data_IF_089204330620
#
_entry.id   IF_089204330620
#
_cell.length_a   1.000
_cell.length_b   1.000
_cell.length_c   1.000
_cell.angle_alpha   90.00
_cell.angle_beta   90.00
_cell.angle_gamma   90.00
#
_symmetry.space_group_name_H-M   'P 1'
#
loop_
_entity.id
_entity.type
_entity.pdbx_description
1 polymer ?
#
# COMPACT_ATOMS: atom_id res chain seq x y z
N UNK A 1 9.57 17.13 25.24
CA UNK A 1 8.32 16.97 24.03
C UNK A 1 8.99 16.10 22.99
N UNK A 2 9.11 15.23 23.24
CA UNK A 2 9.57 13.83 22.00
C UNK A 2 8.83 13.12 21.49
N UNK A 3 7.31 13.00 21.81
CA UNK A 3 6.36 11.83 21.73
C UNK A 3 5.85 12.02 20.24
N UNK A 4 5.95 12.98 19.76
CA UNK A 4 5.31 13.12 18.41
C UNK A 4 6.03 13.13 17.55
N UNK A 5 7.26 13.69 17.45
CA UNK A 5 8.38 14.06 16.65
C UNK A 5 9.08 11.80 16.33
N UNK A 6 8.87 10.71 17.00
CA UNK A 6 8.86 9.50 16.71
C UNK A 6 8.24 8.78 15.88
N UNK A 7 6.60 8.78 16.59
CA UNK A 7 5.43 8.40 15.83
C UNK A 7 5.66 8.83 14.29
N UNK A 8 5.64 9.87 13.82
CA UNK A 8 5.50 10.28 12.35
C UNK A 8 6.88 9.80 11.45
N UNK A 9 7.64 9.34 11.88
CA UNK A 9 8.95 8.93 10.92
C UNK A 9 9.08 6.99 11.30
N UNK A 10 8.06 6.40 12.09
CA UNK A 10 7.94 4.97 11.91
C UNK A 10 6.76 4.88 11.32
N UNK A 11 5.64 6.00 10.87
CA UNK A 11 4.28 5.95 10.12
C UNK A 11 4.79 6.05 8.63
N UNK A 12 5.84 6.78 8.70
CA UNK A 12 6.40 7.03 7.31
C UNK A 12 7.21 5.44 6.64
N UNK A 13 7.91 4.76 7.95
CA UNK A 13 8.44 4.05 7.30
C UNK A 13 7.94 2.89 7.35
N UNK A 14 6.71 2.38 8.02
CA UNK A 14 6.09 1.43 8.18
C UNK A 14 4.90 0.93 6.84
N UNK A 15 4.30 2.97 6.08
CA UNK A 15 3.84 2.80 4.83
C UNK A 15 4.24 2.71 3.76
N UNK A 16 6.20 3.26 3.29
CA UNK A 16 7.25 2.22 2.53
C UNK A 16 7.06 1.04 2.28
N UNK A 17 7.02 0.35 3.43
CA UNK A 17 7.00 -1.54 3.94
C UNK A 17 6.05 -1.55 3.52
N UNK A 18 4.47 -1.43 3.91
CA UNK A 18 3.47 -2.00 2.84
C UNK A 18 2.93 -1.57 1.62
N UNK A 19 3.68 -0.58 1.06
CA UNK A 19 3.77 -0.32 -0.41
C UNK A 19 4.57 -1.45 -1.47
N UNK A 20 6.32 -2.21 -0.38
CA UNK A 20 7.05 -2.99 -0.78
C UNK A 20 6.17 -4.13 -0.91
N UNK A 21 5.44 -4.72 0.02
CA UNK A 21 5.00 -5.83 0.40
C UNK A 21 3.48 -5.96 -0.48
N UNK A 22 2.68 -4.66 -1.01
CA UNK A 22 1.95 -4.76 -2.03
C UNK A 22 2.53 -4.99 -3.66
N UNK A 23 3.97 -4.20 -3.60
CA UNK A 23 4.23 -4.50 -4.99
C UNK A 23 4.92 -5.91 -5.64
N UNK A 24 5.22 -6.78 -4.24
CA UNK A 24 5.63 -7.72 -4.31
C UNK A 24 4.65 -8.82 -4.48
N UNK A 25 3.65 -8.51 -3.27
CA UNK A 25 1.74 -9.24 -4.07
C UNK A 25 1.92 -9.47 -5.09
N UNK A 26 1.71 -7.87 -6.00
CA UNK A 26 1.76 -8.01 -6.80
C UNK A 26 2.39 -8.96 -8.24
N UNK A 27 3.47 -8.44 -7.54
CA UNK A 27 4.75 -9.91 -8.42
C UNK A 27 4.50 -11.46 -8.30
N UNK A 28 4.15 -11.54 -7.41
CA UNK A 28 3.45 -12.60 -7.42
C UNK A 28 2.76 -13.35 -7.87
N UNK A 29 1.34 -12.31 -8.24
CA UNK A 29 0.18 -12.59 -9.10
C UNK A 29 0.45 -12.70 -10.51
N UNK A 30 1.11 -11.66 -10.58
CA UNK A 30 1.50 -11.59 -12.19
C UNK A 30 2.38 -12.91 -12.44
N UNK A 31 3.45 -13.44 -11.97
CA UNK A 31 3.91 -14.43 -12.28
C UNK A 31 3.06 -15.60 -12.04
N UNK A 32 1.76 -15.87 -11.20
CA UNK A 32 1.15 -17.00 -11.44
C UNK A 32 0.29 -16.93 -12.09
N UNK A 33 -0.34 -15.88 -12.82
CA UNK A 33 -0.83 -16.19 -14.10
C UNK A 33 -0.13 -16.39 -14.86
N UNK A 34 1.12 -15.64 -15.37
CA UNK A 34 1.67 -16.05 -16.39
C UNK A 34 2.01 -17.68 -16.66
N UNK A 35 2.38 -18.25 -15.27
CA UNK A 35 1.96 -19.84 -15.35
C UNK A 35 0.96 -20.50 -15.63
N UNK A 36 -0.07 -20.15 -15.19
CA UNK A 36 -1.49 -20.49 -15.78
C UNK A 36 -1.96 -20.78 -16.84
N UNK A 37 -1.85 -19.01 -17.56
CA UNK A 37 -2.26 -18.81 -19.15
C UNK A 37 -2.20 -19.99 -19.75
N UNK A 38 -1.25 -20.78 -20.58
CA UNK A 38 -1.15 -22.13 -20.53
C UNK A 38 -1.96 -23.62 -20.28
N UNK A 39 -2.41 -23.64 -19.02
CA UNK A 39 -2.91 -24.67 -18.70
C UNK A 39 -4.19 -24.40 -18.64
N UNK A 40 -4.60 -23.24 -18.66
CA UNK A 40 -6.64 -22.55 -18.48
C UNK A 40 -6.83 -23.13 -20.05
N UNK A 41 -6.31 -23.16 -21.34
CA UNK A 41 -6.56 -23.99 -22.61
C UNK A 41 -6.51 -25.27 -22.45
N UNK A 42 -6.33 -26.09 -21.28
CA UNK A 42 -6.39 -27.44 -21.34
C UNK A 42 -7.55 -27.75 -20.05
N UNK A 43 -8.04 -27.21 -19.46
CA UNK A 43 -9.32 -27.01 -17.91
C UNK A 43 -10.83 -27.09 -19.09
N UNK A 44 -11.03 -27.99 -18.16
CA UNK A 44 -12.34 -28.22 -19.19
C UNK A 44 -13.59 -26.34 -17.98
N UNK A 45 -14.35 -26.15 -18.72
CA UNK A 45 -15.53 -24.62 -18.85
C UNK A 45 -15.54 -24.44 -17.29
N UNK A 46 -16.05 -25.70 -16.64
CA UNK A 46 -16.08 -25.28 -14.77
C UNK A 46 -14.82 -24.91 -14.20
N UNK A 47 -13.89 -25.53 -14.36
CA UNK A 47 -12.27 -25.37 -14.18
C UNK A 47 -12.20 -24.03 -14.25
N UNK A 48 -11.69 -23.39 -15.58
CA UNK A 48 -11.99 -22.32 -16.31
C UNK A 48 -12.44 -21.27 -15.54
N UNK A 49 -13.65 -21.38 -15.10
CA UNK A 49 -15.00 -20.27 -14.62
C UNK A 49 -14.38 -19.92 -13.12
N UNK A 50 -14.13 -21.51 -12.30
CA UNK A 50 -13.60 -21.04 -10.99
C UNK A 50 -12.45 -20.46 -11.12
N UNK A 51 -11.14 -20.46 -12.42
CA UNK A 51 -9.74 -19.94 -12.37
C UNK A 51 -10.54 -18.44 -12.75
N UNK A 52 -11.17 -18.20 -13.19
CA UNK A 52 -11.52 -16.25 -13.77
C UNK A 52 -12.03 -15.66 -12.43
N UNK A 53 -13.14 -16.57 -11.09
CA UNK A 53 -13.48 -15.89 -10.50
C UNK A 53 -12.46 -15.80 -9.31
N UNK A 54 -11.55 -16.88 -9.12
CA UNK A 54 -10.38 -16.77 -7.92
C UNK A 54 -9.64 -15.30 -8.77
N UNK A 55 -9.41 -15.34 -10.29
CA UNK A 55 -8.62 -14.27 -10.53
C UNK A 55 -8.98 -12.71 -9.98
N UNK A 56 -10.21 -12.49 -10.56
CA UNK A 56 -10.92 -11.43 -10.18
C UNK A 56 -10.66 -11.30 -8.78
N UNK A 57 -10.96 -12.09 -7.55
CA UNK A 57 -10.88 -12.32 -5.71
C UNK A 57 -9.31 -11.34 -5.58
N UNK A 58 -8.54 -12.28 -6.02
CA UNK A 58 -6.90 -11.36 -5.87
C UNK A 58 -6.22 -10.19 -6.89
N UNK A 59 -6.80 -10.15 -7.93
CA UNK A 59 -6.71 -8.70 -8.15
C UNK A 59 -7.70 -7.76 -7.46
N UNK A 60 -8.78 -8.13 -7.42
CA UNK A 60 -9.57 -6.56 -6.22
C UNK A 60 -9.01 -6.66 -4.95
N UNK A 61 -8.31 -8.02 -4.55
CA UNK A 61 -7.10 -7.53 -3.31
C UNK A 61 -6.15 -6.90 -3.43
N UNK A 62 -5.25 -7.33 -4.68
CA UNK A 62 -4.43 -6.56 -5.00
C UNK A 62 -4.42 -4.91 -4.81
N UNK A 63 -5.59 -4.60 -5.81
CA UNK A 63 -6.07 -3.30 -6.27
C UNK A 63 -6.27 -2.55 -4.53
N UNK A 64 -7.14 -3.15 -4.25
CA UNK A 64 -7.47 -2.64 -2.55
C UNK A 64 -6.16 -2.29 -1.37
N UNK A 65 -5.14 -3.29 -1.85
CA UNK A 65 -3.82 -3.09 -0.85
C UNK A 65 -2.94 -1.80 -1.54
N UNK A 66 -2.87 -2.08 -2.64
CA UNK A 66 -2.55 -0.60 -3.38
C UNK A 66 -3.42 0.50 -3.15
N UNK A 67 -4.40 0.64 -3.20
CA UNK A 67 -4.80 1.99 -2.50
C UNK A 67 -4.72 2.49 -0.99
N UNK A 68 -4.91 1.48 0.06
CA UNK A 68 -4.82 1.33 1.09
C UNK A 68 -3.35 2.19 1.09
N UNK A 69 -2.37 1.61 1.04
CA UNK A 69 -1.00 2.20 0.82
C UNK A 69 -0.94 3.52 0.75
N UNK A 70 -1.51 3.70 -0.66
CA UNK A 70 -1.38 5.34 -1.51
C UNK A 70 -1.76 6.45 -0.29
N UNK A 71 -3.18 6.06 -0.05
CA UNK A 71 -3.97 6.70 1.43
C UNK A 71 -3.09 6.88 2.25
N UNK A 72 -2.49 5.74 2.91
CA UNK A 72 -1.54 5.54 4.24
C UNK A 72 0.21 6.71 3.99
N UNK A 73 0.07 6.51 3.00
CA UNK A 73 1.20 7.74 2.64
C UNK A 73 1.23 9.01 2.59
N UNK A 74 0.11 9.55 1.53
CA UNK A 74 -1.00 10.60 1.66
C UNK A 74 -1.47 11.32 3.31
N UNK A 75 -1.86 10.54 4.33
CA UNK A 75 -1.82 10.74 5.16
C UNK A 75 -0.53 10.86 6.34
N UNK A 76 0.12 10.18 6.20
CA UNK A 76 1.69 10.66 6.82
C UNK A 76 2.16 12.22 6.58
N UNK A 77 2.06 12.32 4.98
CA UNK A 77 2.79 13.56 4.43
C UNK A 77 1.95 14.34 4.90
N UNK A 78 0.51 14.54 4.91
CA UNK A 78 0.08 15.67 5.39
C UNK A 78 0.29 15.97 6.90
N UNK A 79 0.14 14.73 7.72
CA UNK A 79 0.46 15.05 9.31
C UNK A 79 1.96 15.79 9.70
N UNK A 80 2.82 14.82 8.48
CA UNK A 80 4.51 15.96 9.15
C UNK A 80 4.49 17.17 8.63
N UNK A 81 3.90 17.62 7.16
CA UNK A 81 3.60 19.16 6.95
C UNK A 81 2.71 19.63 7.83
N UNK A 82 1.64 19.32 8.75
CA UNK A 82 1.10 20.03 9.83
C UNK A 82 1.85 20.34 11.25
N UNK A 83 2.46 19.54 11.16
CA UNK A 83 3.34 19.23 12.17
C UNK A 83 4.81 20.36 12.21
N UNK A 84 5.29 20.02 10.93
CA UNK A 84 6.12 21.57 11.14
C UNK A 84 6.02 22.57 11.09
N UNK A 85 4.29 22.91 10.32
CA UNK A 85 3.76 24.04 10.27
C UNK A 85 3.48 24.76 11.89
N UNK A 86 3.02 23.49 12.40
CA UNK A 86 3.23 24.37 13.98
C UNK A 86 4.46 24.31 14.81
N UNK A 87 5.19 23.75 14.41
CA UNK A 87 6.52 23.79 15.19
C UNK A 87 7.36 25.10 14.99
N UNK A 88 7.04 25.52 13.08
CA UNK A 88 7.34 27.28 12.96
C UNK A 88 6.88 28.21 13.25
N UNK A 89 5.44 28.26 13.80
CA UNK A 89 4.86 29.19 14.45
C UNK A 89 5.04 29.07 16.10
N UNK A 90 5.24 27.98 16.80
CA UNK A 90 5.73 28.12 17.69
C UNK A 90 6.87 28.40 18.01
N UNK A 91 7.49 28.23 17.84
CA UNK A 91 9.14 28.99 17.56
C UNK A 91 9.56 30.25 17.31
N UNK A 92 8.01 30.96 16.39
CA UNK A 92 8.00 31.90 15.58
C UNK A 92 7.62 32.88 17.26
N UNK A 93 6.80 32.49 17.92
CA UNK A 93 5.89 32.83 19.20
C UNK A 93 6.79 32.45 20.77
N UNK A 94 8.20 32.09 20.51
CA UNK A 94 8.64 32.24 21.49
C UNK A 94 10.12 32.51 21.62
N UNK A 95 10.94 32.44 20.28
CA UNK A 95 11.95 32.58 19.99
C UNK A 95 12.26 34.21 19.29
N UNK A 96 10.86 35.76 19.59
CA UNK A 96 11.08 36.74 19.30
C UNK A 96 10.83 37.45 20.70
#
# INVERSE_FOLDING_TARGET
MSMIQVDFGQLGAGAESLQRTANQIQGQLDELEQMLKPLIETWSGQAQESYYAAQAEWDKAAQNLQEITAKMGTAVQVANESYQQGERMNAAKFGG
#
